data_IF_291795207537
#
_entry.id   IF_291795207537
#
_cell.length_a   1.000
_cell.length_b   1.000
_cell.length_c   1.000
_cell.angle_alpha   90.00
_cell.angle_beta   90.00
_cell.angle_gamma   90.00
#
_symmetry.space_group_name_H-M   'P 1'
#
loop_
_entity.id
_entity.type
_entity.pdbx_description
1 polymer ?
#
# COMPACT_ATOMS: atom_id res chain seq x y z
N UNK A 1 1.52 -10.32 10.77
CA UNK A 1 1.40 -9.95 10.00
C UNK A 1 0.12 -10.90 9.04
N UNK A 2 -0.79 -10.99 8.37
CA UNK A 2 -1.73 -11.51 7.63
C UNK A 2 -1.44 -12.43 6.77
N UNK A 3 -0.56 -12.42 5.98
CA UNK A 3 0.07 -12.76 5.01
C UNK A 3 0.65 -14.15 5.15
N UNK A 4 1.05 -14.14 6.98
CA UNK A 4 1.49 -15.63 7.39
C UNK A 4 1.03 -16.51 7.70
N UNK A 5 -0.53 -16.19 7.26
CA UNK A 5 -2.08 -16.77 7.56
C UNK A 5 -2.53 -16.81 6.45
N UNK A 6 -3.63 -18.12 6.63
CA UNK A 6 -4.48 -18.20 4.62
C UNK A 6 -3.64 -18.82 3.75
N UNK A 7 -4.17 -18.37 2.83
CA UNK A 7 -3.67 -18.86 1.10
C UNK A 7 -2.22 -18.31 0.88
N UNK A 8 -1.84 -17.28 1.68
CA UNK A 8 -0.15 -16.62 1.18
C UNK A 8 0.82 -17.99 2.00
N UNK A 9 0.57 -18.96 2.78
CA UNK A 9 1.30 -19.89 3.33
C UNK A 9 0.65 -21.46 3.02
N UNK A 10 -0.49 -21.10 3.18
CA UNK A 10 -1.15 -22.72 2.94
C UNK A 10 -0.99 -23.60 1.18
N UNK A 11 -0.66 -22.91 0.16
CA UNK A 11 -0.59 -23.44 -0.95
C UNK A 11 0.73 -23.18 -1.81
N UNK A 12 1.73 -24.00 -2.10
CA UNK A 12 3.06 -24.34 -2.59
C UNK A 12 3.52 -23.42 -3.52
N UNK A 13 2.97 -23.05 -4.40
CA UNK A 13 2.79 -22.79 -5.55
C UNK A 13 2.68 -21.39 -5.29
N UNK A 14 1.67 -20.58 -4.82
CA UNK A 14 1.76 -19.09 -4.19
C UNK A 14 2.74 -18.85 -3.61
N UNK A 15 3.74 -19.68 -2.44
CA UNK A 15 4.72 -19.32 -1.87
C UNK A 15 6.00 -19.03 -2.95
N UNK A 16 6.33 -20.28 -3.85
CA UNK A 16 6.97 -20.17 -4.59
C UNK A 16 7.16 -18.93 -5.88
N UNK A 17 5.62 -18.35 -5.89
CA UNK A 17 5.25 -16.92 -7.05
C UNK A 17 5.98 -15.90 -6.23
N UNK A 18 5.86 -15.71 -4.51
CA UNK A 18 6.24 -14.49 -4.13
C UNK A 18 8.04 -14.67 -4.24
N UNK A 19 8.90 -16.15 -4.12
CA UNK A 19 9.80 -15.65 -4.36
C UNK A 19 10.10 -15.42 -5.91
N UNK A 20 9.54 -15.96 -6.92
CA UNK A 20 9.94 -15.44 -8.10
C UNK A 20 9.83 -13.78 -8.21
N UNK A 21 8.89 -13.28 -7.93
CA UNK A 21 8.51 -11.78 -7.88
C UNK A 21 9.37 -10.92 -7.15
N UNK A 22 9.84 -11.51 -5.65
CA UNK A 22 11.18 -10.54 -4.60
C UNK A 22 12.06 -11.14 -6.12
N UNK A 23 13.06 -11.96 -6.81
CA UNK A 23 13.79 -12.16 -7.69
C UNK A 23 13.34 -10.88 -8.83
N UNK A 24 12.20 -10.99 -9.04
CA UNK A 24 12.42 -10.26 -10.23
C UNK A 24 12.26 -8.84 -10.12
N UNK A 25 12.44 -8.04 -8.73
CA UNK A 25 12.96 -6.98 -8.51
C UNK A 25 13.88 -6.08 -8.91
N UNK A 26 15.61 -7.39 -9.12
CA UNK A 26 16.69 -6.70 -9.20
C UNK A 26 16.32 -7.51 -11.32
N UNK A 27 15.86 -7.69 -11.98
CA UNK A 27 16.06 -7.79 -13.47
C UNK A 27 15.85 -6.26 -13.98
N UNK A 28 16.77 -5.75 -14.77
CA UNK A 28 16.56 -4.53 -15.44
C UNK A 28 15.24 -4.14 -16.33
N UNK A 29 14.19 -5.50 -16.52
CA UNK A 29 13.48 -4.93 -17.24
C UNK A 29 11.87 -5.12 -16.53
N UNK A 30 12.22 -4.73 -14.82
CA UNK A 30 11.19 -4.99 -13.79
C UNK A 30 10.00 -3.86 -14.35
N UNK A 31 10.78 -2.50 -14.50
CA UNK A 31 10.28 -1.78 -14.26
C UNK A 31 9.46 -1.58 -15.73
N UNK A 32 9.80 -1.95 -17.28
CA UNK A 32 8.80 -2.00 -17.98
C UNK A 32 7.88 -2.95 -18.11
N UNK A 33 8.31 -3.68 -17.44
CA UNK A 33 7.02 -4.80 -17.20
C UNK A 33 6.13 -4.79 -16.58
N UNK A 34 6.28 -4.22 -15.21
CA UNK A 34 5.33 -3.16 -14.24
C UNK A 34 4.34 -1.99 -15.62
N UNK A 35 5.31 -1.55 -15.92
CA UNK A 35 4.24 -0.34 -16.82
C UNK A 35 3.90 -0.53 -17.88
N UNK A 36 3.59 -2.10 -18.50
CA UNK A 36 3.37 -2.82 -19.80
C UNK A 36 1.45 -3.08 -19.09
N UNK A 37 1.85 -3.88 -17.57
CA UNK A 37 0.75 -3.98 -16.55
C UNK A 37 -0.11 -3.51 -16.38
N UNK A 38 0.40 -2.40 -15.74
CA UNK A 38 -0.53 -1.15 -15.07
C UNK A 38 -0.81 0.09 -16.22
N UNK A 39 -0.32 0.70 -17.26
CA UNK A 39 -0.65 1.52 -17.72
C UNK A 39 -1.89 1.68 -18.68
N UNK A 40 -2.96 0.93 -18.28
CA UNK A 40 -4.09 0.46 -18.63
C UNK A 40 -5.23 0.72 -17.47
N UNK A 41 -4.72 0.40 -16.14
CA UNK A 41 -5.30 0.51 -14.64
C UNK A 41 -5.53 1.95 -14.74
N UNK A 42 -7.16 2.13 -14.24
CA UNK A 42 -6.95 3.71 -13.28
C UNK A 42 -6.54 3.82 -12.23
N UNK A 43 -6.73 2.16 -11.49
CA UNK A 43 -6.31 2.78 -10.01
C UNK A 43 -5.34 1.18 -9.73
N UNK A 44 -4.24 1.51 -9.22
CA UNK A 44 -3.65 0.38 -8.71
C UNK A 44 -3.23 0.51 -7.30
N UNK A 45 -2.95 -0.77 -7.24
CA UNK A 45 -2.74 -1.16 -5.56
C UNK A 45 -1.13 -1.94 -5.80
N UNK A 46 -0.40 -1.19 -5.10
CA UNK A 46 1.30 -1.92 -4.50
C UNK A 46 0.64 -3.13 -3.37
N UNK A 47 1.39 -4.12 -3.82
CA UNK A 47 1.63 -5.29 -2.54
C UNK A 47 0.23 -5.85 -2.00
N UNK A 48 -0.16 -6.63 -2.49
CA UNK A 48 -0.99 -7.35 -2.08
C UNK A 48 -0.60 -8.16 -0.99
N UNK A 49 0.40 -8.78 -1.20
CA UNK A 49 1.02 -9.25 0.15
C UNK A 49 2.72 -8.86 -0.13
N UNK A 50 3.64 -8.82 0.63
CA UNK A 50 4.95 -8.36 0.98
C UNK A 50 4.95 -6.63 1.58
N UNK A 51 5.77 -6.09 0.83
CA UNK A 51 6.36 -4.89 1.29
C UNK A 51 7.53 -4.21 0.91
N UNK A 52 7.75 -2.89 0.91
CA UNK A 52 9.06 -2.56 0.30
C UNK A 52 10.38 -3.17 1.05
N UNK A 53 11.31 -3.70 -0.21
CA UNK A 53 12.53 -4.45 -0.47
C UNK A 53 13.36 -3.84 0.06
N UNK A 54 14.16 -3.02 -0.78
CA UNK A 54 14.57 -1.86 -0.34
C UNK A 54 14.33 -0.20 -0.84
N UNK A 55 15.73 0.99 -0.78
CA UNK A 55 15.36 1.96 -1.36
C UNK A 55 15.36 1.59 -3.31
N UNK A 56 16.54 0.65 -3.72
CA UNK A 56 16.20 0.86 -4.94
C UNK A 56 15.13 0.32 -5.68
N UNK A 57 14.30 -0.42 -4.79
CA UNK A 57 12.81 -1.32 -5.20
C UNK A 57 12.04 0.25 -5.24
N UNK A 58 12.27 0.99 -3.68
CA UNK A 58 11.14 1.60 -3.80
C UNK A 58 11.55 2.95 -4.88
N UNK A 59 12.38 3.29 -5.24
CA UNK A 59 12.78 4.02 -6.39
C UNK A 59 12.54 3.68 -8.06
N UNK A 60 12.36 1.92 -7.98
CA UNK A 60 11.92 1.81 -9.01
C UNK A 60 10.20 2.34 -9.07
N UNK A 61 9.66 1.81 -7.99
CA UNK A 61 8.53 1.93 -7.97
C UNK A 61 8.14 3.09 -8.62
N UNK A 62 8.83 4.41 -7.79
CA UNK A 62 8.62 6.03 -8.38
C UNK A 62 8.64 6.21 -9.73
N UNK A 63 9.75 5.34 -10.50
CA UNK A 63 9.92 4.98 -12.37
C UNK A 63 8.27 4.81 -12.81
N UNK A 64 7.62 3.98 -12.37
CA UNK A 64 6.48 2.85 -12.69
C UNK A 64 5.75 4.05 -12.87
N UNK A 65 5.34 4.64 -11.49
CA UNK A 65 4.41 5.78 -11.37
C UNK A 65 4.60 7.04 -12.44
N UNK A 66 5.78 7.41 -12.83
CA UNK A 66 6.00 8.65 -13.52
C UNK A 66 5.64 8.29 -15.02
N UNK A 67 5.96 6.61 -15.26
CA UNK A 67 5.54 6.23 -16.40
C UNK A 67 4.17 5.59 -16.73
N UNK A 68 3.34 5.90 -15.76
CA UNK A 68 1.65 5.73 -15.54
C UNK A 68 1.26 6.58 -15.54
N UNK A 69 1.30 8.01 -16.01
CA UNK A 69 0.57 9.23 -15.30
C UNK A 69 -0.66 9.20 -14.99
N UNK A 70 -1.81 8.50 -16.06
CA UNK A 70 -3.35 8.27 -15.86
C UNK A 70 -3.62 7.52 -15.06
N UNK A 71 -2.66 6.44 -14.08
CA UNK A 71 -2.95 5.57 -12.70
C UNK A 71 -2.56 6.01 -11.94
N UNK A 72 -4.00 5.86 -10.77
CA UNK A 72 -3.61 6.51 -9.53
C UNK A 72 -2.91 5.48 -8.69
N UNK A 73 -1.83 5.47 -7.96
CA UNK A 73 -1.67 4.64 -7.20
C UNK A 73 -1.54 4.35 -6.14
N UNK A 74 -1.82 3.78 -5.27
CA UNK A 74 -1.99 3.69 -3.31
C UNK A 74 -1.02 2.18 -3.06
N UNK A 75 -0.09 2.60 -2.29
CA UNK A 75 0.55 1.71 -1.44
C UNK A 75 0.92 1.91 0.18
N UNK A 76 0.63 0.93 0.68
CA UNK A 76 0.46 0.29 1.94
C UNK A 76 1.98 -0.16 2.04
N UNK A 77 2.59 0.67 3.64
CA UNK A 77 3.73 -0.24 3.57
C UNK A 77 3.77 0.04 5.32
N UNK A 78 4.87 -0.98 5.84
CA UNK A 78 5.35 -0.96 6.95
C UNK A 78 6.80 -0.50 7.44
N UNK A 79 7.30 -0.71 6.66
CA UNK A 79 8.93 -0.14 6.31
C UNK A 79 9.39 1.19 6.63
N UNK A 80 9.13 2.40 8.14
CA UNK A 80 9.50 3.16 8.02
C UNK A 80 11.01 3.48 7.89
N UNK A 81 11.56 2.35 7.71
CA UNK A 81 13.38 3.21 7.73
C UNK A 81 13.27 3.75 6.24
N UNK A 82 12.89 3.18 5.21
CA UNK A 82 12.66 3.94 3.71
C UNK A 82 11.93 5.06 3.72
N UNK A 83 10.60 5.04 4.43
CA UNK A 83 10.19 6.29 4.59
C UNK A 83 10.44 7.85 5.10
N UNK A 84 11.68 7.12 6.26
CA UNK A 84 12.39 8.45 7.13
C UNK A 84 13.71 8.39 5.56
N UNK A 85 13.85 7.85 5.16
CA UNK A 85 15.19 8.57 4.08
C UNK A 85 14.37 9.83 2.82
N UNK A 86 13.15 9.64 2.62
CA UNK A 86 12.89 10.32 1.61
C UNK A 86 11.93 11.99 2.30
N UNK A 87 11.65 12.56 1.55
CA UNK A 87 9.97 13.54 1.82
C UNK A 87 8.90 13.45 1.03
N UNK A 88 8.25 13.52 1.97
CA UNK A 88 6.82 13.16 1.43
C UNK A 88 7.00 14.21 0.07
N UNK A 89 7.38 15.03 -0.45
CA UNK A 89 7.18 16.11 -1.95
C UNK A 89 7.62 15.23 -3.12
N UNK A 90 8.55 14.48 -2.57
CA UNK A 90 9.29 13.49 -3.11
C UNK A 90 8.60 12.10 -4.03
N UNK A 91 7.76 11.84 -3.46
CA UNK A 91 6.79 11.30 -3.65
C UNK A 91 5.62 11.58 -5.21
N UNK A 92 5.73 10.81 -5.91
CA UNK A 92 5.00 11.27 -7.32
C UNK A 92 3.33 11.53 -6.69
N UNK A 93 3.37 12.41 -7.90
CA UNK A 93 1.98 13.02 -7.23
C UNK A 93 0.81 12.12 -7.66
N UNK A 94 0.99 11.20 -8.42
CA UNK A 94 -0.41 9.91 -8.61
C UNK A 94 0.22 8.99 -8.10
N UNK A 95 1.20 8.90 -6.49
CA UNK A 95 1.30 7.85 -5.58
C UNK A 95 0.83 8.17 -4.27
N UNK A 96 0.26 7.68 -3.80
CA UNK A 96 0.11 7.54 -2.14
C UNK A 96 0.79 6.32 -1.26
N UNK A 97 1.66 6.89 -0.59
CA UNK A 97 2.16 5.53 0.46
C UNK A 97 1.44 5.61 1.87
N UNK A 98 0.59 5.07 2.06
CA UNK A 98 0.02 4.78 3.29
C UNK A 98 1.31 4.39 4.57
N UNK A 99 1.69 4.99 5.28
CA UNK A 99 1.95 4.37 7.06
C UNK A 99 1.07 3.64 7.49
N UNK A 100 1.34 2.64 7.63
CA UNK A 100 0.47 1.19 8.67
C UNK A 100 0.72 1.21 9.99
N UNK A 101 0.14 1.51 10.67
CA UNK A 101 0.27 1.35 12.50
C UNK A 101 0.70 -0.20 12.55
N UNK A 102 1.59 -0.29 13.51
CA UNK A 102 1.92 -1.48 12.97
C UNK A 102 1.21 -2.61 14.57
N UNK A 103 0.37 -1.99 15.25
CA UNK A 103 -0.26 -2.50 16.03
C UNK A 103 -1.84 -2.07 16.23
N UNK A 104 -2.89 -3.09 16.88
CA UNK A 104 -4.35 -2.50 16.86
C UNK A 104 -4.38 -1.45 17.61
N UNK A 105 -5.36 -0.63 17.14
CA UNK A 105 -5.96 0.41 18.06
C UNK A 105 -4.33 1.44 18.09
N UNK A 106 -3.43 1.46 17.71
CA UNK A 106 -2.57 2.09 17.78
C UNK A 106 -2.88 3.63 16.62
N UNK A 107 -2.38 4.63 17.89
CA UNK A 107 -2.30 5.68 16.54
C UNK A 107 -1.39 5.76 15.51
N UNK A 108 -2.38 7.02 14.46
CA UNK A 108 -1.24 6.80 13.67
C UNK A 108 0.50 7.66 13.63
N UNK A 109 1.31 7.24 12.89
CA UNK A 109 2.75 8.00 13.03
C UNK A 109 2.99 9.28 12.62
N UNK A 110 3.90 9.83 13.13
CA UNK A 110 3.18 11.45 12.54
C UNK A 110 3.93 12.23 11.92
N UNK A 111 5.36 10.98 11.62
CA UNK A 111 6.08 11.59 10.43
C UNK A 111 6.02 11.47 9.05
N UNK A 112 4.96 10.96 8.79
CA UNK A 112 4.64 10.68 7.82
C UNK A 112 2.87 11.00 7.58
N UNK A 113 2.35 11.63 6.76
CA UNK A 113 1.28 12.38 6.17
C UNK A 113 0.04 11.93 6.38
N UNK A 114 0.36 10.44 5.23
CA UNK A 114 -0.88 9.38 4.91
C UNK A 114 -0.41 8.63 5.71
N UNK A 115 -1.54 8.16 6.42
CA UNK A 115 -1.28 6.50 7.34
C UNK A 115 -2.03 6.01 7.05
N UNK A 116 -2.33 4.47 7.42
CA UNK A 116 -3.48 3.46 7.79
C UNK A 116 -3.28 2.86 8.79
N UNK A 117 -4.40 2.70 10.05
CA UNK A 117 -4.67 1.75 11.10
C UNK A 117 -5.55 0.86 11.24
N UNK A 118 -5.47 0.17 12.01
CA UNK A 118 -6.65 -1.00 12.25
C UNK A 118 -7.32 -0.67 13.47
N UNK A 119 -8.40 -0.55 13.77
CA UNK A 119 -9.35 -0.16 14.84
C UNK A 119 -10.07 -1.43 14.98
N UNK A 120 -10.17 -1.36 16.90
CA UNK A 120 -11.34 -2.44 17.10
C UNK A 120 -12.83 -1.72 16.96
N UNK A 121 -14.09 -2.61 17.33
CA UNK A 121 -15.33 -2.02 16.72
C UNK A 121 -15.44 -0.77 17.63
N UNK A 122 -14.83 -0.62 19.27
CA UNK A 122 -15.71 0.55 19.46
C UNK A 122 -14.36 1.71 20.04
N UNK A 123 -13.54 1.27 18.94
CA UNK A 123 -12.34 2.56 18.81
C UNK A 123 -12.77 3.73 17.91
N UNK A 124 -12.56 5.07 18.57
CA UNK A 124 -12.84 6.01 17.75
C UNK A 124 -11.85 5.96 16.47
N UNK A 125 -12.09 6.72 15.34
CA UNK A 125 -11.17 7.39 14.41
C UNK A 125 -10.11 8.22 14.91
N UNK A 126 -8.76 8.14 14.39
CA UNK A 126 -7.44 9.05 14.74
C UNK A 126 -7.93 10.43 13.79
N UNK A 127 -8.34 11.55 14.32
CA UNK A 127 -8.02 12.45 13.51
C UNK A 127 -9.73 12.87 12.65
N UNK A 128 -9.24 14.26 12.73
CA UNK A 128 -10.72 14.91 11.82
C UNK A 128 -10.76 14.34 10.58
N UNK A 129 -9.74 14.21 9.72
CA UNK A 129 -9.64 13.76 7.96
C UNK A 129 -9.41 12.22 8.15
N UNK A 130 -9.34 11.38 9.36
CA UNK A 130 -9.89 9.54 8.64
C UNK A 130 -10.94 9.45 8.41
N UNK A 131 -10.86 8.59 7.80
CA UNK A 131 -11.97 8.22 7.07
C UNK A 131 -11.95 6.13 7.48
N UNK A 132 -12.80 5.66 7.57
CA UNK A 132 -13.73 4.35 7.94
C UNK A 132 -13.00 3.63 6.39
N UNK A 133 -12.46 2.82 5.97
CA UNK A 133 -13.04 1.62 4.98
C UNK A 133 -14.18 1.11 4.72
N UNK A 134 -15.30 0.85 3.72
CA UNK A 134 -16.21 0.56 4.09
C UNK A 134 -16.27 -0.82 3.36
N UNK A 135 -15.15 -1.36 3.07
CA UNK A 135 -15.29 -2.38 2.43
C UNK A 135 -15.56 -4.08 3.43
N UNK A 136 -15.41 -3.94 4.40
CA UNK A 136 -16.31 -5.30 5.55
C UNK A 136 -18.07 -5.35 5.32
N UNK A 137 -18.40 -3.93 4.87
CA UNK A 137 -19.74 -3.43 4.68
C UNK A 137 -20.23 -3.64 3.09
N UNK A 138 -19.66 -3.95 2.53
CA UNK A 138 -19.65 -4.21 0.99
C UNK A 138 -18.80 -5.57 0.60
N UNK A 139 -19.28 -6.71 1.19
CA UNK A 139 -18.66 -7.71 0.59
C UNK A 139 -17.17 -7.75 0.60
N UNK A 140 -16.54 -6.95 1.26
CA UNK A 140 -15.02 -7.48 1.05
C UNK A 140 -14.63 -6.33 -0.27
N UNK A 141 -15.43 -5.80 -0.59
CA UNK A 141 -14.86 -4.90 -1.82
C UNK A 141 -15.28 -3.51 -2.39
N UNK A 142 -13.83 -2.47 -2.35
CA UNK A 142 -13.64 -1.02 -2.47
C UNK A 142 -14.87 -0.65 -2.82
N UNK A 143 -16.06 -0.96 -3.74
CA UNK A 143 -16.99 -0.52 -4.70
C UNK A 143 -16.16 1.30 -5.01
N UNK A 144 -17.13 2.18 -4.96
CA UNK A 144 -17.00 3.10 -5.65
C UNK A 144 -15.97 4.17 -4.68
N UNK A 145 -15.61 3.47 -3.65
CA UNK A 145 -14.15 4.14 -2.18
C UNK A 145 -13.15 4.41 -3.23
N UNK A 146 -12.71 5.61 -3.18
CA UNK A 146 -11.53 5.87 -3.15
C UNK A 146 -10.09 6.31 -2.22
N UNK A 147 -11.12 6.09 -0.94
CA UNK A 147 -10.14 7.02 -0.05
C UNK A 147 -9.05 6.69 0.22
N UNK A 148 -8.33 5.16 -0.28
CA UNK A 148 -7.13 4.87 0.36
C UNK A 148 -5.69 5.86 -1.06
N UNK A 149 -6.46 6.00 -2.53
CA UNK A 149 -5.77 6.81 -3.58
C UNK A 149 -6.01 8.67 -3.16
N UNK A 150 -6.79 8.83 -1.80
CA UNK A 150 -6.98 10.49 -1.75
C UNK A 150 -5.93 10.73 -0.71
N UNK A 151 -5.38 11.90 -1.61
CA UNK A 151 -4.18 12.41 -0.27
C UNK A 151 -4.79 13.58 0.54
N UNK A 152 -6.24 13.97 0.23
CA UNK A 152 -7.16 14.66 1.30
C UNK A 152 -6.97 13.99 2.65
N UNK A 153 -7.08 12.81 2.36
CA UNK A 153 -7.38 11.74 3.83
C UNK A 153 -5.56 11.51 4.19
N UNK A 154 -5.96 11.68 5.03
CA UNK A 154 -4.81 11.58 6.58
C UNK A 154 -4.16 10.26 6.73
N UNK A 155 -5.40 9.52 7.53
CA UNK A 155 -5.67 8.32 8.02
C UNK A 155 -6.72 7.85 6.95
N UNK A 156 -6.38 6.31 6.73
CA UNK A 156 -7.58 5.27 6.71
C UNK A 156 -7.94 4.20 7.76
N UNK A 157 -8.82 4.02 7.96
CA UNK A 157 -9.14 3.24 9.29
C UNK A 157 -9.54 1.76 8.60
N UNK A 158 -9.01 0.70 9.06
CA UNK A 158 -9.74 -0.45 9.15
C UNK A 158 -9.88 -1.40 10.21
N UNK A 159 -11.35 -1.53 9.97
CA UNK A 159 -11.41 -2.79 11.27
C UNK A 159 -10.60 -3.80 11.23
N UNK A 160 -10.75 -4.06 12.94
CA UNK A 160 -10.24 -5.41 12.81
C UNK A 160 -11.20 -6.69 12.49
N UNK A 161 -10.62 -7.52 12.14
CA UNK A 161 -11.12 -8.77 11.36
C UNK A 161 -10.90 -9.90 12.40
#
# INVERSE_FOLDING_TARGET
CYALKGNYTRYPAIKAAQYVRLKAITDPRWVNSMVTQIKRQKFFRWHDAGDIQSMDHLKKIFEVCKLTPKTRHWMPTREAQYLNQIKPEAVPKNLIIRMSSHMIDQKPVKFWPWTSTVISKDQPMFGATSKFCPAPTQGGKCGDCRNCWDRSINNVAYGKH
#
